data_IF_232372718530
#
_entry.id   IF_232372718530
#
_cell.length_a   1.000
_cell.length_b   1.000
_cell.length_c   1.000
_cell.angle_alpha   90.00
_cell.angle_beta   90.00
_cell.angle_gamma   90.00
#
_symmetry.space_group_name_H-M   'P 1'
#
loop_
_entity.id
_entity.type
_entity.pdbx_description
1 polymer ?
#
# COMPACT_ATOMS: atom_id res chain seq x y z
N UNK A 1 4.86 9.96 -1.01
CA UNK A 1 4.36 8.43 -1.29
C UNK A 1 5.08 7.61 -2.12
N UNK A 2 4.74 6.12 -2.33
CA UNK A 2 5.27 4.86 -2.75
C UNK A 2 4.23 4.59 -4.05
N UNK A 3 5.00 4.20 -4.77
CA UNK A 3 4.60 3.37 -6.49
C UNK A 3 4.13 2.15 -5.76
N UNK A 4 3.15 1.50 -6.52
CA UNK A 4 3.56 -0.25 -6.21
C UNK A 4 3.86 -0.94 -6.81
N UNK A 5 4.71 -2.12 -6.55
CA UNK A 5 5.72 -2.47 -7.09
C UNK A 5 5.54 -3.66 -8.31
N UNK A 6 4.72 -3.00 -9.32
CA UNK A 6 4.46 -3.80 -10.32
C UNK A 6 5.66 -4.55 -11.23
N UNK A 7 6.66 -3.99 -11.36
CA UNK A 7 7.82 -5.62 -11.57
C UNK A 7 7.74 -6.51 -10.54
N UNK A 8 7.32 -6.74 -9.40
CA UNK A 8 7.40 -7.32 -8.81
C UNK A 8 5.98 -8.43 -8.04
N UNK A 9 5.67 -9.31 -8.60
CA UNK A 9 3.98 -10.24 -8.53
C UNK A 9 3.49 -10.55 -7.80
N UNK A 10 4.84 -10.75 -6.45
CA UNK A 10 4.92 -12.07 -5.20
C UNK A 10 4.41 -10.62 -4.31
N UNK A 11 5.07 -9.42 -4.21
CA UNK A 11 5.15 -8.12 -3.53
C UNK A 11 4.11 -7.45 -3.65
N UNK A 12 3.54 -7.12 -5.05
CA UNK A 12 1.99 -6.73 -5.57
C UNK A 12 0.78 -7.27 -4.73
N UNK A 13 0.95 -8.66 -5.36
CA UNK A 13 0.18 -9.56 -4.52
C UNK A 13 -0.19 -9.23 -2.63
N UNK A 14 0.51 -9.37 -1.95
CA UNK A 14 1.13 -9.28 -0.90
C UNK A 14 0.21 -7.02 -0.35
N UNK A 15 0.63 -6.62 -1.51
CA UNK A 15 0.39 -5.21 -1.31
C UNK A 15 -1.06 -5.17 -1.23
N UNK A 16 -1.83 -5.87 -2.71
CA UNK A 16 -3.21 -5.59 -3.14
C UNK A 16 -4.13 -6.46 -1.62
N UNK A 17 -3.26 -7.61 -1.16
CA UNK A 17 -4.05 -8.42 -0.09
C UNK A 17 -4.06 -7.79 1.30
N UNK A 18 -3.57 -7.08 1.61
CA UNK A 18 -3.16 -5.86 2.54
C UNK A 18 -3.98 -4.79 2.90
N UNK A 19 -4.49 -4.41 1.65
CA UNK A 19 -5.35 -3.49 1.33
C UNK A 19 -6.90 -3.57 1.44
N UNK A 20 -7.36 -5.02 1.13
CA UNK A 20 -8.41 -5.79 1.51
C UNK A 20 -9.80 -4.98 0.19
N UNK A 21 -9.10 -4.10 -0.68
CA UNK A 21 -10.08 -3.68 -1.21
C UNK A 21 -10.51 -5.03 -2.24
N UNK A 22 -11.61 -5.20 -2.88
CA UNK A 22 -12.60 -6.07 -3.43
C UNK A 22 -12.39 -5.31 -5.06
N UNK A 23 -12.03 -6.10 -5.87
CA UNK A 23 -11.72 -6.12 -7.67
C UNK A 23 -10.95 -4.87 -7.98
N UNK A 24 -10.29 -4.84 -7.28
CA UNK A 24 -9.47 -3.17 -7.15
C UNK A 24 -8.17 -4.22 -7.87
N UNK A 25 -7.43 -3.45 -8.59
CA UNK A 25 -5.75 -3.44 -9.39
C UNK A 25 -5.06 -2.00 -9.62
N UNK A 26 -4.12 -1.88 -8.98
CA UNK A 26 -3.02 -1.04 -8.71
C UNK A 26 -2.69 -0.93 -10.04
N UNK A 27 -2.62 0.30 -11.14
CA UNK A 27 -2.15 0.99 -12.38
C UNK A 27 -0.54 1.47 -12.05
N UNK A 28 -0.02 1.99 -13.36
CA UNK A 28 1.10 2.28 -13.14
C UNK A 28 1.29 4.42 -12.26
N UNK A 29 -0.12 4.19 -12.47
CA UNK A 29 -0.34 5.82 -11.43
C UNK A 29 -0.72 5.89 -10.17
N UNK A 30 -0.95 4.33 -9.80
CA UNK A 30 -2.04 4.20 -8.45
C UNK A 30 -0.51 4.25 -7.16
N UNK A 31 -0.67 4.85 -6.48
CA UNK A 31 0.31 5.34 -5.56
C UNK A 31 -0.65 4.87 -3.97
N UNK A 32 0.70 4.45 -2.85
CA UNK A 32 0.49 4.26 -1.56
C UNK A 32 0.60 5.94 -0.50
N UNK A 33 0.28 6.11 0.17
CA UNK A 33 1.02 7.19 1.30
C UNK A 33 2.30 5.98 1.95
N UNK A 34 3.12 6.81 2.69
CA UNK A 34 4.06 5.96 3.06
C UNK A 34 3.57 5.68 4.82
N UNK A 35 2.84 6.98 5.09
CA UNK A 35 1.86 6.23 6.21
C UNK A 35 1.23 4.97 6.62
N UNK A 36 1.38 4.16 5.41
CA UNK A 36 0.58 2.92 5.37
C UNK A 36 1.57 2.14 5.76
N UNK A 37 3.01 2.27 5.83
CA UNK A 37 4.34 1.40 6.49
C UNK A 37 4.28 1.53 7.84
N UNK A 38 4.98 0.81 8.81
CA UNK A 38 5.41 0.93 9.81
C UNK A 38 7.04 1.49 9.65
N UNK A 39 7.12 2.30 10.43
CA UNK A 39 8.45 2.69 10.31
C UNK A 39 9.70 1.87 10.23
N UNK A 40 9.79 0.89 10.46
CA UNK A 40 10.50 0.12 10.88
C UNK A 40 11.17 -0.35 8.78
N UNK A 41 10.73 -0.24 8.29
CA UNK A 41 10.37 -0.28 6.95
C UNK A 41 10.67 1.06 6.12
N UNK A 42 10.68 1.76 6.91
CA UNK A 42 11.13 3.19 6.30
C UNK A 42 12.57 3.53 5.94
N UNK A 43 13.40 3.85 5.01
CA UNK A 43 14.87 3.99 5.56
C UNK A 43 14.94 5.70 4.56
N UNK A 44 15.83 5.97 5.25
CA UNK A 44 15.93 7.38 4.97
C UNK A 44 17.58 7.54 3.72
N UNK A 45 17.30 8.27 2.77
CA UNK A 45 18.48 8.32 2.30
C UNK A 45 19.48 8.64 2.72
N UNK A 46 20.64 8.02 2.52
CA UNK A 46 22.15 8.65 3.10
C UNK A 46 22.09 10.00 2.97
N UNK A 47 21.71 10.71 1.61
CA UNK A 47 21.85 12.19 1.40
C UNK A 47 20.89 13.06 2.01
N UNK A 48 19.77 12.29 2.88
CA UNK A 48 18.55 13.66 3.58
C UNK A 48 17.51 13.53 2.32
N UNK A 49 17.49 13.61 0.96
CA UNK A 49 16.79 13.78 0.18
C UNK A 49 15.70 12.37 0.30
N UNK A 50 14.62 12.36 0.85
CA UNK A 50 13.75 11.67 1.15
C UNK A 50 13.31 10.36 1.97
N UNK A 51 12.19 9.68 1.93
CA UNK A 51 12.24 8.53 2.90
C UNK A 51 11.97 7.33 2.01
N UNK A 52 12.15 6.30 1.93
CA UNK A 52 12.25 5.12 0.97
C UNK A 52 11.87 4.14 1.47
N UNK A 53 11.20 3.11 0.79
CA UNK A 53 10.41 1.86 1.29
C UNK A 53 12.05 0.72 1.24
N UNK A 54 11.70 -0.19 2.06
CA UNK A 54 13.00 -1.08 2.24
C UNK A 54 11.97 -2.29 1.08
N UNK A 55 13.29 -2.94 0.51
CA UNK A 55 12.66 -4.02 -0.83
C UNK A 55 11.37 -4.87 0.10
N UNK A 56 11.35 -5.51 1.18
CA UNK A 56 10.73 -6.11 1.92
C UNK A 56 8.98 -5.40 2.62
N UNK A 57 9.09 -4.50 1.97
CA UNK A 57 8.29 -3.45 3.04
C UNK A 57 6.96 -4.24 2.09
N UNK A 58 5.77 -4.19 3.23
CA UNK A 58 4.62 -4.44 3.26
C UNK A 58 3.58 -3.35 3.99
N UNK A 59 2.38 -2.65 3.66
CA UNK A 59 1.66 -1.93 3.85
C UNK A 59 0.78 -3.03 4.97
N UNK A 60 0.91 -2.57 6.26
CA UNK A 60 -0.05 -3.04 7.10
C UNK A 60 -0.95 -1.84 8.01
N UNK A 61 -0.92 -0.59 8.19
CA UNK A 61 -1.49 0.42 8.63
C UNK A 61 -2.23 0.88 7.71
N UNK A 62 -3.82 0.84 8.14
CA UNK A 62 -5.00 1.00 7.12
C UNK A 62 -6.07 1.17 8.55
N UNK A 63 -6.58 2.44 8.38
CA UNK A 63 -8.10 2.91 9.20
C UNK A 63 -9.07 2.31 8.25
N UNK A 64 -9.61 0.48 8.44
CA UNK A 64 -10.65 0.48 8.01
C UNK A 64 -12.29 0.72 8.93
N UNK A 65 -12.92 1.77 8.39
CA UNK A 65 -14.22 1.59 9.27
C UNK A 65 -14.88 0.35 9.47
N UNK A 66 -15.21 -0.11 10.27
CA UNK A 66 -15.93 -1.27 10.83
C UNK A 66 -17.17 -1.64 9.87
N UNK A 67 -17.85 -0.96 9.56
CA UNK A 67 -18.90 -1.25 7.96
C UNK A 67 -18.26 -2.35 6.96
N UNK A 68 -16.73 -1.88 7.03
CA UNK A 68 -15.70 -2.48 5.72
C UNK A 68 -15.46 -3.90 6.33
N UNK A 69 -16.29 -4.35 7.40
CA UNK A 69 -15.54 -6.25 8.00
C UNK A 69 -16.29 -6.99 7.56
N UNK A 70 -17.53 -6.82 7.16
CA UNK A 70 -18.31 -7.73 6.17
C UNK A 70 -19.29 -7.26 5.14
N UNK A 71 -19.32 -7.98 3.83
CA UNK A 71 -19.99 -8.15 2.82
C UNK A 71 -20.95 -6.86 2.65
N UNK A 72 -20.47 -6.22 1.73
CA UNK A 72 -20.96 -6.33 0.35
C UNK A 72 -20.72 -4.96 -0.47
N UNK A 73 -19.85 -4.84 -1.87
CA UNK A 73 -20.06 -3.84 -2.70
C UNK A 73 -20.19 -2.59 -2.03
N UNK A 74 -19.33 -1.70 -2.27
CA UNK A 74 -19.45 -0.18 -2.30
C UNK A 74 -18.44 0.34 -3.46
N UNK A 75 -19.11 0.77 -4.11
CA UNK A 75 -18.19 2.20 -5.18
C UNK A 75 -17.58 2.96 -4.88
N UNK A 76 -16.90 3.93 -5.42
CA UNK A 76 -16.47 4.95 -5.25
C UNK A 76 -15.23 5.37 -3.95
N UNK A 77 -14.04 5.08 -4.39
CA UNK A 77 -13.17 6.16 -4.19
C UNK A 77 -12.42 6.29 -6.05
N UNK A 78 -12.52 7.91 -6.25
CA UNK A 78 -11.67 8.04 -7.46
C UNK A 78 -10.96 9.44 -6.90
#
# INVERSE_FOLDING_TARGET
MSNFPLGDPKRLKEWVHQMRWKAWKPTRNSKLCLEHFEEKYLTTSKTGRGVRLRPDAIPSIFSFPSQFQKNVFCELMQ
#
